data_IF_814737124098
#
_entry.id   IF_814737124098
#
_cell.length_a   1.000
_cell.length_b   1.000
_cell.length_c   1.000
_cell.angle_alpha   90.00
_cell.angle_beta   90.00
_cell.angle_gamma   90.00
#
_symmetry.space_group_name_H-M   'P 1'
#
loop_
_entity.id
_entity.type
_entity.pdbx_description
1 polymer ?
#
# COMPACT_ATOMS: atom_id res chain seq x y z
N UNK A 1 42.40 42.36 -5.99
CA UNK A 1 42.05 41.56 -5.74
C UNK A 1 41.46 40.57 -4.26
N UNK A 2 40.59 40.30 -4.65
CA UNK A 2 39.63 39.71 -4.03
C UNK A 2 38.54 38.90 -4.22
N UNK A 3 38.53 38.01 -4.38
CA UNK A 3 37.60 36.84 -4.63
C UNK A 3 35.73 36.51 -4.69
N UNK A 4 34.68 36.99 -5.81
CA UNK A 4 33.55 36.78 -5.87
C UNK A 4 33.44 35.75 -5.59
N UNK A 5 32.64 35.05 -4.08
CA UNK A 5 32.16 34.13 -4.20
C UNK A 5 30.36 34.03 -3.91
N UNK A 6 30.18 33.69 -5.19
CA UNK A 6 28.54 33.94 -5.78
C UNK A 6 27.67 32.77 -5.14
N UNK A 7 26.36 32.97 -4.11
CA UNK A 7 26.07 32.16 -3.88
C UNK A 7 24.90 31.78 -5.05
N UNK A 8 24.90 30.12 -5.24
CA UNK A 8 23.93 29.83 -6.51
C UNK A 8 22.68 29.58 -5.33
N UNK A 9 21.49 30.57 -5.17
CA UNK A 9 20.03 29.94 -4.71
C UNK A 9 19.72 29.49 -5.95
N UNK A 10 19.46 28.62 -6.32
CA UNK A 10 18.58 27.93 -7.26
C UNK A 10 17.17 27.94 -6.00
N UNK A 11 16.38 28.73 -6.96
CA UNK A 11 15.00 28.64 -6.38
C UNK A 11 14.60 27.67 -7.12
N UNK A 12 14.17 27.37 -6.47
CA UNK A 12 12.77 26.31 -7.02
C UNK A 12 11.68 27.10 -7.48
N UNK A 13 11.97 27.12 -8.99
CA UNK A 13 10.65 28.32 -9.95
C UNK A 13 9.29 26.54 -9.41
N UNK A 14 8.70 27.25 -8.97
CA UNK A 14 6.95 26.86 -9.13
C UNK A 14 6.35 27.27 -9.43
N UNK A 15 6.12 26.37 -11.28
CA UNK A 15 5.52 26.99 -12.32
C UNK A 15 4.06 26.22 -11.90
N UNK A 16 2.88 27.81 -11.86
CA UNK A 16 1.92 27.53 -10.97
C UNK A 16 0.78 27.01 -12.43
N UNK A 17 0.26 26.04 -12.16
CA UNK A 17 -1.40 25.98 -13.28
C UNK A 17 -0.95 24.76 -13.98
N UNK A 18 -1.14 23.43 -13.53
CA UNK A 18 -1.46 22.21 -14.07
C UNK A 18 -2.55 21.62 -12.62
N UNK A 19 -3.47 21.34 -12.60
CA UNK A 19 -4.72 20.25 -12.25
C UNK A 19 -3.81 19.15 -12.02
N UNK A 20 -4.16 18.08 -11.42
CA UNK A 20 -3.46 16.79 -11.71
C UNK A 20 -3.84 16.41 -12.84
N UNK A 21 -2.95 16.02 -13.69
CA UNK A 21 -3.34 15.81 -15.04
C UNK A 21 -3.02 13.74 -14.31
N UNK A 22 -4.33 13.01 -14.94
CA UNK A 22 -4.77 11.78 -14.63
C UNK A 22 -3.62 11.34 -15.60
N UNK A 23 -2.92 10.09 -14.65
CA UNK A 23 -1.53 9.28 -15.97
C UNK A 23 -2.28 8.93 -16.73
N UNK A 24 -1.31 8.64 -18.45
CA UNK A 24 -1.95 7.93 -19.43
C UNK A 24 -1.00 6.99 -19.63
N UNK A 25 -1.61 6.24 -20.57
CA UNK A 25 -0.69 5.18 -21.20
C UNK A 25 -0.80 3.81 -20.65
N UNK A 26 -1.75 3.69 -19.36
CA UNK A 26 -1.85 2.74 -18.10
C UNK A 26 -3.32 1.90 -18.26
N UNK A 27 -3.96 2.12 -19.19
CA UNK A 27 -5.37 2.05 -18.96
C UNK A 27 -5.80 0.57 -19.13
N UNK A 28 -4.31 -0.17 -19.98
CA UNK A 28 -4.55 -1.91 -20.05
C UNK A 28 -3.88 -1.91 -18.84
N UNK A 29 -2.62 -1.74 -18.50
CA UNK A 29 -2.45 -2.39 -17.13
C UNK A 29 -3.32 -1.99 -16.11
N UNK A 30 -3.51 -1.15 -15.56
CA UNK A 30 -5.36 -0.69 -14.91
C UNK A 30 -6.04 -1.84 -15.03
N UNK A 31 -6.72 -2.10 -15.97
CA UNK A 31 -8.05 -2.88 -16.35
C UNK A 31 -7.54 -4.25 -15.87
N UNK A 32 -6.22 -4.55 -16.73
CA UNK A 32 -5.88 -6.28 -15.67
C UNK A 32 -5.50 -6.32 -14.54
N UNK A 33 -5.53 -5.30 -13.79
CA UNK A 33 -5.09 -5.36 -12.20
C UNK A 33 -6.77 -5.17 -11.69
N UNK A 34 -7.51 -4.72 -12.00
CA UNK A 34 -9.51 -4.64 -11.50
C UNK A 34 -9.65 -5.66 -11.83
N UNK A 35 -9.31 -6.58 -12.91
CA UNK A 35 -9.96 -7.89 -13.63
C UNK A 35 -9.77 -8.62 -12.84
N UNK A 36 -8.35 -8.82 -12.27
CA UNK A 36 -7.99 -9.63 -11.23
C UNK A 36 -8.17 -9.41 -9.70
N UNK A 37 -8.51 -8.39 -9.36
CA UNK A 37 -9.26 -7.86 -8.07
C UNK A 37 -10.84 -7.80 -7.86
N UNK A 38 -11.04 -7.94 -9.05
CA UNK A 38 -13.10 -8.51 -9.32
C UNK A 38 -13.03 -9.93 -9.65
N UNK A 39 -12.14 -10.89 -9.89
CA UNK A 39 -12.18 -12.15 -9.85
C UNK A 39 -11.91 -12.65 -8.63
N UNK A 40 -12.83 -14.22 -8.00
CA UNK A 40 -12.88 -15.54 -6.96
C UNK A 40 -11.55 -15.95 -7.79
N UNK A 41 -11.16 -15.79 -8.76
CA UNK A 41 -10.22 -17.53 -9.06
C UNK A 41 -9.03 -17.32 -8.65
N UNK A 42 -8.08 -15.90 -8.00
CA UNK A 42 -7.18 -15.84 -7.20
C UNK A 42 -7.00 -15.59 -5.78
N UNK A 43 -8.25 -16.34 -5.38
CA UNK A 43 -8.54 -15.99 -4.14
C UNK A 43 -8.50 -17.40 -3.41
N UNK A 44 -6.52 -17.50 -2.34
CA UNK A 44 -6.49 -18.72 -1.63
C UNK A 44 -7.29 -19.13 -0.49
N UNK A 45 -8.45 -20.08 -0.91
CA UNK A 45 -9.43 -20.20 -0.33
C UNK A 45 -9.10 -21.34 1.08
N UNK A 46 -8.39 -21.05 2.31
CA UNK A 46 -8.48 -21.56 3.31
C UNK A 46 -9.54 -21.67 4.31
N UNK A 47 -9.39 -22.56 5.30
CA UNK A 47 -10.88 -22.80 6.12
C UNK A 47 -10.50 -21.66 6.45
N UNK A 48 -10.11 -20.70 7.09
CA UNK A 48 -10.07 -19.17 8.00
C UNK A 48 -10.97 -18.19 7.14
N UNK A 49 -10.63 -18.78 5.84
CA UNK A 49 -11.28 -17.43 4.86
C UNK A 49 -10.05 -17.51 3.68
N UNK A 50 -10.25 -16.40 2.52
CA UNK A 50 -9.12 -16.36 1.77
C UNK A 50 -8.72 -15.15 1.25
N UNK A 51 -7.73 -14.79 1.00
CA UNK A 51 -7.03 -13.17 0.31
C UNK A 51 -6.34 -13.83 -1.06
N UNK A 52 -6.70 -12.62 -1.37
CA UNK A 52 -5.74 -12.69 -3.27
C UNK A 52 -4.64 -11.40 -2.96
N UNK A 53 -3.00 -11.84 -3.11
CA UNK A 53 -2.32 -10.84 -3.40
C UNK A 53 -2.11 -10.86 -4.84
N UNK A 54 -1.74 -9.59 -5.09
CA UNK A 54 -1.46 -8.55 -6.03
C UNK A 54 0.06 -8.27 -6.09
N UNK A 55 1.17 -8.61 -6.07
CA UNK A 55 2.18 -7.96 -6.34
C UNK A 55 2.50 -6.68 -7.60
N UNK A 56 3.19 -5.79 -7.38
CA UNK A 56 3.53 -4.87 -8.39
C UNK A 56 5.05 -4.13 -7.97
N UNK A 57 5.79 -4.99 -9.20
CA UNK A 57 7.46 -5.31 -9.18
C UNK A 57 7.71 -4.61 -10.66
N UNK A 58 8.86 -3.68 -10.20
CA UNK A 58 9.64 -3.02 -11.35
C UNK A 58 10.67 -2.48 -10.82
N UNK A 59 11.37 -1.59 -11.88
CA UNK A 59 12.89 -0.93 -11.66
C UNK A 59 12.26 0.59 -11.49
N UNK A 60 13.09 1.39 -10.16
CA UNK A 60 12.82 2.39 -9.61
C UNK A 60 12.25 3.50 -10.78
N UNK A 61 11.23 4.68 -10.37
CA UNK A 61 11.13 5.55 -11.63
C UNK A 61 9.70 5.10 -13.18
N UNK A 62 9.88 3.89 -12.77
CA UNK A 62 8.56 3.22 -13.47
C UNK A 62 7.06 3.41 -13.45
N UNK A 63 6.88 4.12 -12.43
CA UNK A 63 5.48 4.54 -11.82
C UNK A 63 4.56 3.55 -11.65
N UNK A 64 5.06 2.78 -10.46
CA UNK A 64 4.43 1.58 -10.04
C UNK A 64 3.51 1.78 -8.88
N UNK A 65 3.87 3.02 -8.03
CA UNK A 65 3.21 3.77 -7.58
C UNK A 65 1.58 4.84 -8.24
N UNK A 66 1.68 4.71 -9.57
CA UNK A 66 0.79 5.63 -10.16
C UNK A 66 0.53 4.84 -10.49
N UNK A 67 0.58 3.27 -11.36
CA UNK A 67 -0.11 2.67 -11.56
C UNK A 67 -1.15 1.74 -10.39
N UNK A 68 -0.44 1.56 -9.25
CA UNK A 68 -1.12 1.12 -8.29
C UNK A 68 -2.32 2.55 -8.03
N UNK A 69 -2.03 3.34 -7.61
CA UNK A 69 -3.00 4.50 -6.98
C UNK A 69 -4.42 4.46 -8.68
N UNK A 70 -3.81 4.71 -9.40
CA UNK A 70 -4.98 4.29 -10.40
C UNK A 70 -5.89 3.06 -10.66
N UNK A 71 -5.32 1.91 -10.19
CA UNK A 71 -6.35 0.82 -9.67
C UNK A 71 -7.14 1.26 -8.09
N UNK A 72 -6.62 1.47 -7.63
CA UNK A 72 -6.85 2.24 -6.28
C UNK A 72 -8.04 3.04 -6.26
N UNK A 73 -8.32 4.25 -7.23
CA UNK A 73 -9.49 4.53 -7.49
C UNK A 73 -10.22 3.86 -8.54
N UNK A 74 -10.07 3.46 -9.20
CA UNK A 74 -10.80 2.65 -10.27
C UNK A 74 -11.95 1.81 -9.52
N UNK A 75 -11.55 1.32 -8.14
CA UNK A 75 -11.96 0.08 -7.76
C UNK A 75 -13.35 0.89 -6.60
N UNK A 76 -13.10 2.12 -5.90
CA UNK A 76 -13.10 2.74 -5.05
C UNK A 76 -14.91 2.14 -4.86
N UNK A 77 -15.47 2.01 -5.74
CA UNK A 77 -17.29 1.57 -5.66
C UNK A 77 -17.24 0.23 -5.80
N UNK A 78 -16.20 -0.78 -5.39
CA UNK A 78 -15.49 -2.37 -5.29
C UNK A 78 -15.63 -2.21 -4.31
N UNK A 79 -14.75 -1.79 -3.10
CA UNK A 79 -14.51 -1.90 -1.66
C UNK A 79 -14.56 -0.60 -0.84
N UNK A 80 -15.86 0.14 -1.15
CA UNK A 80 -15.93 1.26 -0.23
C UNK A 80 -15.31 1.93 0.31
N UNK A 81 -15.75 2.27 1.97
CA UNK A 81 -15.00 2.92 3.13
C UNK A 81 -14.34 1.82 3.26
N UNK A 82 -13.95 0.60 2.78
CA UNK A 82 -13.44 -0.58 3.59
C UNK A 82 -12.01 -0.56 2.07
N UNK A 83 -11.26 0.81 2.11
CA UNK A 83 -10.49 0.23 1.42
C UNK A 83 -8.81 1.58 1.78
N UNK A 84 -7.60 0.72 2.33
CA UNK A 84 -6.64 1.92 3.02
C UNK A 84 -5.23 1.57 1.91
N UNK A 85 -4.77 2.31 1.99
CA UNK A 85 -2.73 2.67 1.49
C UNK A 85 -2.12 3.06 2.70
N UNK A 86 -1.42 2.11 3.08
CA UNK A 86 -0.33 1.82 3.72
C UNK A 86 1.11 2.24 3.57
N UNK A 87 1.97 3.46 3.63
CA UNK A 87 3.09 3.64 3.48
C UNK A 87 3.55 3.08 4.42
N UNK A 88 4.54 2.05 4.24
CA UNK A 88 5.52 1.21 5.17
C UNK A 88 6.87 2.16 5.23
N UNK A 89 7.20 1.68 6.39
CA UNK A 89 8.63 2.85 6.61
C UNK A 89 9.76 1.17 6.06
N UNK A 90 10.98 2.15 5.36
CA UNK A 90 11.76 0.88 5.73
C UNK A 90 12.06 -0.17 6.26
N UNK A 91 11.91 -1.32 5.83
CA UNK A 91 12.17 -2.58 6.69
C UNK A 91 11.65 -2.33 8.23
N UNK A 92 10.38 -2.57 8.58
CA UNK A 92 9.53 -2.71 9.80
C UNK A 92 9.74 -3.83 10.33
N UNK A 93 10.03 -4.19 11.92
CA UNK A 93 9.52 -5.08 11.84
C UNK A 93 8.39 -6.25 12.32
N UNK A 94 7.71 -7.42 12.44
CA UNK A 94 6.36 -7.70 12.00
C UNK A 94 5.59 -6.96 13.34
N UNK A 95 6.28 -6.71 14.42
CA UNK A 95 5.20 -5.99 15.46
C UNK A 95 4.82 -4.49 14.65
N UNK A 96 6.23 -4.02 14.59
CA UNK A 96 6.01 -2.47 13.52
C UNK A 96 5.61 -2.48 12.35
N UNK A 97 5.32 -3.46 11.53
CA UNK A 97 4.16 -3.45 10.11
C UNK A 97 2.85 -3.55 10.68
N UNK A 98 2.27 -4.35 11.34
CA UNK A 98 1.41 -4.96 12.21
C UNK A 98 0.64 -3.66 12.36
N UNK A 99 1.36 -2.70 13.62
CA UNK A 99 0.83 -1.61 14.73
C UNK A 99 1.04 -0.12 12.82
N UNK A 100 1.96 -0.07 12.02
CA UNK A 100 1.69 0.62 11.12
C UNK A 100 0.08 0.48 9.94
N UNK A 101 -0.29 -1.02 9.79
CA UNK A 101 -1.90 -1.27 9.49
C UNK A 101 -3.04 -1.13 10.19
N UNK A 102 -2.42 -0.98 11.36
CA UNK A 102 -3.58 -0.69 12.67
C UNK A 102 -4.02 0.53 12.20
N UNK A 103 -3.23 1.68 12.62
CA UNK A 103 -3.47 2.56 12.32
C UNK A 103 -3.82 3.41 11.20
N UNK A 104 -3.65 2.60 10.23
CA UNK A 104 -4.68 3.05 9.02
C UNK A 104 -5.47 2.46 8.79
N UNK A 105 -6.13 1.06 9.49
CA UNK A 105 -7.26 0.04 9.55
C UNK A 105 -8.08 0.80 10.24
N UNK A 106 -7.69 1.45 11.49
CA UNK A 106 -8.67 1.68 12.52
C UNK A 106 -8.11 2.73 13.05
N UNK A 107 -9.00 3.73 12.56
CA UNK A 107 -8.41 5.40 13.01
C UNK A 107 -8.78 5.64 14.45
N UNK A 108 -9.08 4.40 15.64
CA UNK A 108 -9.71 4.62 16.83
C UNK A 108 -7.80 4.11 17.82
N UNK A 109 -7.29 3.28 16.65
CA UNK A 109 -6.04 2.77 17.06
C UNK A 109 -4.96 3.66 18.05
N UNK A 110 -5.06 4.04 19.47
CA UNK A 110 -4.30 4.66 20.51
C UNK A 110 -2.88 3.99 20.02
N UNK A 111 -1.81 4.44 20.18
CA UNK A 111 -0.35 4.16 20.73
C UNK A 111 -0.47 3.47 21.98
N UNK A 112 -0.70 1.99 22.11
CA UNK A 112 -0.72 1.31 23.45
C UNK A 112 0.24 0.89 23.07
N UNK A 113 1.48 1.22 23.80
CA UNK A 113 3.15 0.16 23.79
C UNK A 113 3.37 -0.87 24.07
N UNK A 114 2.23 -1.28 24.93
CA UNK A 114 2.21 -2.67 26.12
C UNK A 114 1.38 -3.90 25.06
N UNK A 115 1.26 -4.32 24.11
CA UNK A 115 0.91 -5.26 22.96
C UNK A 115 1.48 -5.64 23.06
N UNK A 116 0.88 -7.46 22.80
CA UNK A 116 1.82 -8.84 22.37
C UNK A 116 1.85 -8.49 20.63
N UNK A 117 2.45 -9.18 19.66
CA UNK A 117 2.44 -9.44 18.07
C UNK A 117 0.81 -9.85 18.05
N UNK A 118 0.71 -11.08 18.87
CA UNK A 118 -0.96 -11.81 18.27
C UNK A 118 -1.85 -11.08 19.04
N UNK A 119 -1.80 -10.42 20.00
CA UNK A 119 -2.50 -9.00 20.41
C UNK A 119 -3.01 -8.79 18.80
N UNK A 120 -2.04 -8.03 18.57
CA UNK A 120 -2.04 -7.11 17.05
C UNK A 120 -2.54 -7.70 16.09
N UNK A 121 -1.91 -8.65 15.71
CA UNK A 121 -2.58 -9.65 14.69
C UNK A 121 -4.41 -9.88 15.04
N UNK A 122 -4.12 -10.45 16.32
CA UNK A 122 -6.09 -10.53 16.19
C UNK A 122 -7.03 -9.17 16.50
N UNK A 123 -6.34 -8.34 16.22
CA UNK A 123 -7.08 -6.82 16.48
C UNK A 123 -7.31 -6.71 15.00
N UNK A 124 -5.99 -6.64 14.62
CA UNK A 124 -6.07 -6.52 12.46
C UNK A 124 -7.29 -7.54 12.28
N UNK A 125 -7.06 -8.99 12.46
CA UNK A 125 -8.51 -10.10 11.58
C UNK A 125 -9.24 -9.57 11.91
N UNK A 126 -9.73 -9.11 13.09
CA UNK A 126 -11.10 -9.04 13.35
C UNK A 126 -11.78 -7.25 12.88
N UNK A 127 -10.81 -6.64 12.78
CA UNK A 127 -10.99 -5.19 11.48
C UNK A 127 -11.57 -5.39 10.32
N UNK A 128 -10.08 -6.54 9.38
CA UNK A 128 -10.55 -6.99 8.20
C UNK A 128 -11.19 -7.82 7.80
N UNK A 129 -11.27 -9.16 8.97
CA UNK A 129 -12.59 -9.90 8.59
C UNK A 129 -14.17 -9.79 8.50
N UNK A 130 -14.28 -8.55 8.93
CA UNK A 130 -15.89 -7.71 8.77
C UNK A 130 -16.69 -7.74 7.41
N UNK A 131 -15.88 -7.58 6.80
CA UNK A 131 -16.16 -7.60 4.91
C UNK A 131 -15.72 -7.26 3.70
N UNK A 132 -15.34 -7.60 2.65
CA UNK A 132 -14.45 -7.21 1.38
C UNK A 132 -13.60 -6.22 1.58
N UNK A 133 -12.41 -6.12 1.94
CA UNK A 133 -11.80 -4.88 1.72
C UNK A 133 -10.35 -4.94 1.21
N UNK A 134 -9.81 -3.70 0.57
CA UNK A 134 -8.59 -3.83 -0.12
C UNK A 134 -7.56 -2.87 0.57
N UNK A 135 -6.41 -3.51 0.79
CA UNK A 135 -5.19 -3.05 1.53
C UNK A 135 -4.23 -3.02 0.55
N UNK A 136 -3.79 -1.80 -0.11
CA UNK A 136 -2.34 -1.55 -0.61
C UNK A 136 -1.24 -1.22 0.70
N UNK A 137 -0.35 -2.12 0.24
CA UNK A 137 1.04 -2.00 1.00
C UNK A 137 1.83 -0.90 -0.42
N UNK A 138 2.39 0.15 0.49
CA UNK A 138 3.36 0.54 -0.65
C UNK A 138 4.74 0.96 0.28
N UNK A 139 5.92 0.55 -0.75
CA UNK A 139 6.89 0.72 -0.32
C UNK A 139 7.53 -0.91 0.74
N UNK A 140 7.13 -1.91 0.12
CA UNK A 140 7.52 -3.32 0.66
C UNK A 140 8.83 -3.38 -0.14
N UNK A 141 9.68 -4.04 1.12
CA UNK A 141 11.44 -4.02 1.16
C UNK A 141 11.77 -5.54 1.39
N UNK A 142 11.27 -6.35 1.99
CA UNK A 142 11.62 -7.92 1.87
C UNK A 142 10.45 -8.42 1.78
N UNK A 143 10.29 -9.76 0.66
CA UNK A 143 9.94 -10.37 0.22
C UNK A 143 9.25 -11.63 1.18
N UNK A 144 10.57 -12.10 1.90
CA UNK A 144 11.05 -13.49 2.43
C UNK A 144 10.17 -13.46 3.71
N UNK A 145 9.64 -11.86 4.36
CA UNK A 145 8.49 -12.26 5.31
C UNK A 145 7.18 -12.35 5.14
N UNK A 146 7.12 -12.85 3.90
CA UNK A 146 5.53 -12.80 3.21
C UNK A 146 5.23 -14.23 2.73
N UNK A 147 6.87 -14.92 2.49
CA UNK A 147 6.45 -16.08 1.80
C UNK A 147 6.86 -17.12 3.01
N UNK A 148 7.29 -16.63 4.28
CA UNK A 148 7.54 -17.55 5.29
C UNK A 148 6.32 -17.77 5.85
N UNK A 149 4.91 -16.88 6.07
CA UNK A 149 3.72 -17.53 6.73
C UNK A 149 3.12 -17.85 5.46
N UNK A 150 3.02 -17.71 4.48
CA UNK A 150 1.71 -18.61 3.24
C UNK A 150 2.46 -19.74 2.47
N UNK A 151 3.85 -20.32 3.02
CA UNK A 151 4.35 -21.97 3.13
C UNK A 151 4.11 -23.17 4.16
N UNK A 152 3.61 -22.89 4.82
CA UNK A 152 3.67 -23.82 5.92
C UNK A 152 2.34 -23.59 6.93
N UNK A 153 1.17 -23.99 5.84
CA UNK A 153 0.24 -24.79 6.52
C UNK A 153 -1.18 -25.84 5.04
#
# INVERSE_FOLDING_TARGET
KDPVHGEHVNSKEATHHIGVQLPIGRENDTKVLVEMLSSNDFCCKTEKGGASIISIVGKGGIGKMTLANMVFNEVEQQFVERRWWVCLSERPNHKDLVRQILREVCKSYGENTDCSLTDLCTQLLNELSKEKILLVLEDVWEIKWWEEEIGEH
#
